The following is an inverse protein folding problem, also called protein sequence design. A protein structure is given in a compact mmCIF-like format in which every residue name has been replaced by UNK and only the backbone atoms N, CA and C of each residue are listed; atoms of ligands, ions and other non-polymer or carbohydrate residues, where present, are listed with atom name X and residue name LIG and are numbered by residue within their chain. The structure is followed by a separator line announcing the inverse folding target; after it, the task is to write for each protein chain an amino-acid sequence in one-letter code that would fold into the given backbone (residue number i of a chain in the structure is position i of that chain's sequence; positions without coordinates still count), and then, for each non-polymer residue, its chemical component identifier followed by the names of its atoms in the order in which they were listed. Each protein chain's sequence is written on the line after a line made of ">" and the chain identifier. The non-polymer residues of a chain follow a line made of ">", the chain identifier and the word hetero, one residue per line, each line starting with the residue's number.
data_IF_147169782008
#
_entry.id   IF_147169782008
#
_cell.length_a   1.000
_cell.length_b   1.000
_cell.length_c   1.000
_cell.angle_alpha   90.00
_cell.angle_beta   90.00
_cell.angle_gamma   90.00
#
_symmetry.space_group_name_H-M   'P 1'
#
loop_
_entity.id
_entity.type
_entity.pdbx_description
1 polymer ?
#
# COMPACT_ATOMS: atom_id res chain seq x y z
N UNK A 1 26.51 -11.95 -13.96
CA UNK A 1 26.79 -11.94 -12.69
C UNK A 1 27.03 -10.03 -13.03
N UNK A 2 25.64 -9.83 -12.55
CA UNK A 2 25.93 -8.38 -13.01
C UNK A 2 27.17 -7.55 -12.26
N UNK A 3 27.80 -6.37 -12.55
CA UNK A 3 28.71 -5.91 -12.29
C UNK A 3 28.67 -5.26 -10.83
N UNK A 4 29.29 -5.37 -9.90
CA UNK A 4 29.62 -4.61 -8.80
C UNK A 4 29.79 -3.00 -8.86
N UNK A 5 28.20 -2.27 -9.67
CA UNK A 5 28.15 -1.11 -9.63
C UNK A 5 28.29 -0.34 -8.22
N UNK A 6 29.24 0.20 -7.65
CA UNK A 6 29.39 1.06 -6.93
C UNK A 6 28.76 2.53 -7.48
N UNK A 7 27.60 2.59 -6.73
CA UNK A 7 26.68 3.69 -7.12
C UNK A 7 27.53 5.05 -6.35
N UNK A 8 27.75 5.85 -6.05
CA UNK A 8 27.85 6.55 -5.60
C UNK A 8 26.88 7.62 -5.45
N UNK A 9 26.83 8.06 -3.70
CA UNK A 9 25.24 8.84 -4.18
C UNK A 9 23.61 8.09 -3.66
N UNK A 10 23.50 6.95 -3.59
CA UNK A 10 22.33 5.94 -3.46
C UNK A 10 22.10 6.58 -2.05
N UNK A 11 23.00 5.91 -1.42
CA UNK A 11 22.71 6.19 0.56
C UNK A 11 21.90 7.52 0.60
N UNK A 12 23.03 8.90 0.32
CA UNK A 12 22.55 9.86 0.29
C UNK A 12 21.13 9.85 -0.01
N UNK A 13 20.48 9.63 -1.43
CA UNK A 13 19.15 9.72 -1.84
C UNK A 13 18.23 8.82 -1.30
N UNK A 14 18.75 7.55 -0.83
CA UNK A 14 17.76 6.90 -0.13
C UNK A 14 17.37 8.04 1.20
N UNK A 15 18.50 8.17 2.19
CA UNK A 15 18.11 8.68 3.28
C UNK A 15 17.31 10.20 3.02
N UNK A 16 17.60 11.09 2.02
CA UNK A 16 16.67 11.94 1.64
C UNK A 16 15.17 11.79 1.03
N UNK A 17 14.80 10.67 0.53
CA UNK A 17 13.52 10.21 0.64
C UNK A 17 12.95 9.39 1.53
N UNK A 18 13.61 8.86 2.54
CA UNK A 18 12.86 8.54 4.20
C UNK A 18 13.20 9.61 4.71
N UNK A 19 13.87 10.43 4.33
CA UNK A 19 13.79 11.72 5.80
C UNK A 19 12.17 12.62 5.14
N UNK A 20 11.96 12.45 3.85
CA UNK A 20 10.55 13.36 3.20
C UNK A 20 9.84 12.72 3.38
N UNK A 21 10.03 11.41 4.23
CA UNK A 21 8.56 11.11 4.34
C UNK A 21 8.06 11.94 5.80
N UNK A 22 6.41 11.73 5.67
CA UNK A 22 5.37 12.26 6.99
C UNK A 22 4.69 11.75 7.36
N UNK A 23 4.35 11.57 8.94
CA UNK A 23 3.23 11.05 9.80
C UNK A 23 2.48 10.74 8.62
N UNK A 24 1.33 9.55 8.76
CA UNK A 24 0.05 9.63 8.09
C UNK A 24 0.43 8.65 6.40
N UNK A 25 1.78 8.90 6.15
CA UNK A 25 1.77 8.65 4.81
C UNK A 25 1.80 7.20 4.44
N UNK A 26 1.22 6.83 3.16
CA UNK A 26 1.00 5.66 2.82
C UNK A 26 2.22 5.50 2.18
N UNK A 27 3.70 4.73 1.53
CA UNK A 27 4.32 4.26 0.89
C UNK A 27 3.91 3.50 0.18
N UNK A 28 3.76 3.97 -1.29
CA UNK A 28 3.74 3.29 -2.48
C UNK A 28 5.00 3.00 -3.61
N UNK A 29 5.67 1.97 -3.70
CA UNK A 29 6.83 1.71 -4.00
C UNK A 29 7.20 1.23 -5.29
N UNK A 30 7.22 1.24 -6.81
CA UNK A 30 7.21 0.82 -7.79
C UNK A 30 8.79 0.28 -8.01
N UNK A 31 8.81 -1.07 -8.12
CA UNK A 31 10.07 -1.50 -8.39
C UNK A 31 10.35 -2.23 -9.59
N UNK A 32 9.68 -1.52 -10.88
CA UNK A 32 9.44 -2.05 -12.33
C UNK A 32 9.50 -3.87 -12.26
N UNK A 33 9.03 -4.14 -11.20
CA UNK A 33 9.00 -5.63 -10.74
C UNK A 33 10.19 -6.54 -10.82
N UNK A 34 11.01 -6.12 -10.77
CA UNK A 34 12.06 -6.62 -10.25
C UNK A 34 11.86 -7.96 -9.54
N UNK A 35 12.15 -9.23 -9.39
CA UNK A 35 12.08 -10.51 -9.38
C UNK A 35 13.14 -10.46 -8.32
N UNK A 36 14.41 -9.79 -8.57
CA UNK A 36 15.32 -10.71 -8.09
C UNK A 36 16.11 -9.89 -7.12
N UNK A 37 15.32 -8.57 -6.32
CA UNK A 37 15.95 -8.01 -4.87
C UNK A 37 14.76 -7.68 -4.32
N UNK A 38 15.15 -7.25 -3.03
CA UNK A 38 14.16 -6.74 -2.07
C UNK A 38 14.77 -5.66 -1.89
N UNK A 39 13.28 -4.53 -1.79
CA UNK A 39 13.44 -3.00 -1.87
C UNK A 39 12.72 -2.54 -0.45
N UNK A 40 11.88 -3.69 0.39
CA UNK A 40 11.40 -3.19 1.87
C UNK A 40 12.32 -4.07 2.87
N UNK A 41 12.69 -4.30 3.96
CA UNK A 41 12.77 -4.83 5.00
C UNK A 41 12.88 -4.50 6.83
N UNK A 42 13.25 -4.94 7.51
CA UNK A 42 13.03 -4.93 8.86
C UNK A 42 13.32 -3.29 9.22
N UNK A 43 14.94 -2.84 8.61
CA UNK A 43 14.91 -1.80 8.60
C UNK A 43 14.07 -0.57 8.44
N UNK A 44 13.80 -0.60 7.20
CA UNK A 44 12.87 0.44 6.17
C UNK A 44 11.10 0.26 7.56
N UNK A 45 11.09 -1.26 8.16
CA UNK A 45 9.92 -0.89 8.56
C UNK A 45 9.52 -0.32 9.99
N UNK A 46 10.83 -0.19 10.50
CA UNK A 46 11.54 0.39 11.76
C UNK A 46 11.76 1.90 11.61
N UNK A 47 12.25 2.49 10.56
CA UNK A 47 11.82 3.81 10.09
C UNK A 47 10.51 4.17 9.23
N UNK A 48 9.82 3.61 9.16
CA UNK A 48 8.69 4.11 8.97
C UNK A 48 7.48 3.98 9.95
N UNK A 49 7.61 2.82 11.14
CA UNK A 49 7.14 3.39 12.29
C UNK A 49 7.30 3.89 13.22
N UNK A 50 8.25 4.54 12.97
CA UNK A 50 9.30 5.54 13.82
C UNK A 50 8.56 7.09 13.74
N UNK A 51 8.66 7.25 11.69
CA UNK A 51 7.81 8.16 11.81
C UNK A 51 6.15 7.87 11.57
N UNK A 52 5.55 7.25 12.04
CA UNK A 52 4.59 6.59 11.93
C UNK A 52 3.42 6.90 10.60
N UNK A 53 4.36 6.35 9.83
CA UNK A 53 3.66 6.06 8.40
C UNK A 53 2.45 4.77 8.93
N UNK A 54 1.32 4.81 7.80
CA UNK A 54 0.01 3.94 8.27
C UNK A 54 0.30 2.63 7.60
N UNK A 55 1.06 2.38 6.16
CA UNK A 55 1.15 1.12 5.68
C UNK A 55 2.09 1.40 4.53
N UNK A 56 2.58 0.66 4.10
CA UNK A 56 3.41 0.25 2.47
C UNK A 56 3.17 -1.09 1.79
N UNK A 57 2.84 -0.24 0.10
CA UNK A 57 2.65 -1.06 -0.86
C UNK A 57 3.43 -1.31 -1.81
N UNK A 58 4.10 -2.50 -1.80
CA UNK A 58 5.74 -2.59 -2.54
C UNK A 58 5.13 -3.74 -3.91
N UNK A 59 5.61 -2.82 -4.89
CA UNK A 59 5.09 -3.88 -6.33
C UNK A 59 6.41 -4.68 -6.61
N UNK A 60 6.40 -5.85 -5.59
CA UNK A 60 8.11 -6.51 -5.46
C UNK A 60 7.97 -7.20 -4.49
N UNK A 61 9.51 -7.66 -4.21
CA UNK A 61 10.26 -8.32 -3.00
C UNK A 61 9.88 -7.89 -1.43
N UNK A 62 9.85 -8.41 -0.50
CA UNK A 62 10.23 -7.77 0.96
C UNK A 62 10.90 -9.13 1.51
N UNK A 63 11.77 -8.70 2.71
CA UNK A 63 12.67 -9.57 3.73
C UNK A 63 12.34 -8.99 4.64
N UNK A 64 13.21 -9.79 5.76
CA UNK A 64 12.80 -9.68 7.00
C UNK A 64 11.56 -9.78 7.99
N UNK A 65 10.36 -10.60 7.09
CA UNK A 65 9.22 -10.84 7.36
C UNK A 65 8.88 -11.03 8.56
N UNK A 66 9.52 -11.69 9.39
CA UNK A 66 9.62 -12.17 11.09
C UNK A 66 9.47 -10.39 11.48
N UNK A 67 10.25 -9.59 11.58
CA UNK A 67 10.59 -8.16 12.08
C UNK A 67 9.68 -7.30 11.56
N UNK A 68 9.31 -7.18 10.09
CA UNK A 68 7.47 -6.41 9.87
C UNK A 68 6.09 -7.53 10.55
N UNK A 69 6.35 -8.39 10.95
CA UNK A 69 5.15 -8.89 11.64
C UNK A 69 5.47 -8.72 13.11
N UNK A 70 6.21 -9.26 13.65
CA UNK A 70 6.55 -8.50 14.87
C UNK A 70 6.02 -7.25 15.52
N UNK A 71 6.55 -5.97 14.24
CA UNK A 71 6.22 -4.82 14.13
C UNK A 71 4.68 -4.32 14.10
N UNK A 72 4.14 -5.53 13.74
CA UNK A 72 2.76 -4.86 12.75
C UNK A 72 2.50 -4.36 12.14
N UNK A 73 3.51 -3.83 11.20
CA UNK A 73 3.28 -2.90 10.08
C UNK A 73 2.04 -3.51 8.99
N UNK A 74 1.57 -3.06 8.65
CA UNK A 74 0.71 -3.15 7.46
C UNK A 74 1.65 -3.40 6.30
N UNK A 75 1.85 -4.33 5.32
CA UNK A 75 2.63 -4.37 4.14
C UNK A 75 1.76 -5.25 3.63
N UNK A 76 1.91 -4.66 1.81
CA UNK A 76 1.00 -5.08 0.92
C UNK A 76 2.51 -5.65 -0.20
N UNK A 77 2.88 -6.75 -0.58
CA UNK A 77 3.94 -6.86 -1.43
C UNK A 77 3.46 -8.37 -2.55
N UNK A 78 4.76 -8.52 -3.17
CA UNK A 78 4.25 -9.44 -4.49
C UNK A 78 4.99 -10.85 -3.67
N UNK A 79 5.99 -10.84 -3.25
CA UNK A 79 7.08 -12.43 -2.74
C UNK A 79 7.77 -11.76 -1.58
N UNK A 80 8.19 -12.97 -1.14
CA UNK A 80 9.74 -12.67 -0.64
C UNK A 80 10.36 -13.44 -0.74
N UNK A 81 11.94 -12.73 -0.91
CA UNK A 81 13.05 -13.23 -1.14
C UNK A 81 14.24 -12.43 -0.01
N UNK A 82 15.24 -12.99 0.20
CA UNK A 82 16.66 -12.66 1.18
C UNK A 82 17.57 -11.61 0.40
N UNK A 83 17.32 -11.61 -1.45
CA UNK A 83 18.26 -10.83 -1.64
C UNK A 83 18.56 -9.42 -1.26
N UNK A 84 19.45 -8.78 -0.95
CA UNK A 84 19.29 -7.37 -1.20
C UNK A 84 19.60 -6.16 -2.33
N UNK A 85 19.09 -5.22 -1.96
CA UNK A 85 18.88 -4.52 -3.28
C UNK A 85 20.50 -4.06 -3.38
N UNK A 86 21.09 -3.63 -2.35
CA UNK A 86 22.98 -3.47 -2.74
C UNK A 86 23.60 -4.01 -3.82
N UNK A 87 23.90 -3.37 -5.04
CA UNK A 87 24.82 -3.26 -5.74
C UNK A 87 23.81 -4.08 -7.24
N UNK A 88 22.18 -4.38 -6.84
CA UNK A 88 20.97 -4.54 -7.96
C UNK A 88 20.11 -3.96 -8.18
N UNK A 89 19.67 -2.82 -7.32
CA UNK A 89 18.62 -1.55 -7.53
C UNK A 89 19.05 -0.87 -7.48
N UNK A 90 18.55 0.60 -7.40
CA UNK A 90 19.16 1.74 -7.57
C UNK A 90 17.75 2.61 -7.37
N UNK A 91 17.25 3.21 -6.27
CA UNK A 91 16.03 4.25 -5.91
C UNK A 91 16.44 5.35 -7.23
N UNK A 92 15.61 5.45 -8.07
CA UNK A 92 15.55 6.31 -9.24
C UNK A 92 14.98 7.74 -9.21
N UNK A 93 13.21 7.63 -8.17
CA UNK A 93 13.07 8.90 -8.27
C UNK A 93 12.10 8.57 -7.10
N UNK A 94 11.69 9.55 -6.26
CA UNK A 94 10.49 9.69 -5.29
C UNK A 94 9.81 10.91 -5.28
N UNK A 95 8.44 10.63 -4.99
CA UNK A 95 7.61 11.71 -5.39
C UNK A 95 7.16 12.42 -6.68
N UNK A 96 7.04 11.49 -7.04
CA UNK A 96 6.40 11.33 -8.61
C UNK A 96 5.07 10.80 -8.78
N UNK A 97 4.52 10.45 -9.85
CA UNK A 97 3.86 9.46 -10.28
C UNK A 97 4.16 8.53 -10.82
N UNK A 98 3.93 7.32 -10.95
CA UNK A 98 4.15 5.97 -10.68
C UNK A 98 2.48 4.71 -11.37
N UNK A 99 3.43 4.17 -11.79
CA UNK A 99 2.68 3.17 -12.57
C UNK A 99 2.36 0.88 -12.10
N UNK A 100 1.42 1.10 -11.55
CA UNK A 100 1.45 -0.23 -10.98
C UNK A 100 0.22 -0.74 -11.51
N UNK A 101 0.58 -1.80 -12.43
CA UNK A 101 -0.29 -2.92 -13.67
C UNK A 101 -0.77 -2.10 -14.36
N UNK A 102 -2.02 -1.51 -14.02
CA UNK A 102 -2.83 -0.39 -15.00
C UNK A 102 -3.53 0.58 -14.04
N UNK A 103 -2.92 0.87 -12.74
CA UNK A 103 -3.36 2.00 -11.96
C UNK A 103 -1.97 3.10 -11.73
N UNK A 104 -2.47 4.44 -12.26
CA UNK A 104 -1.65 5.21 -12.20
C UNK A 104 -1.91 5.95 -10.71
N UNK A 105 -0.72 6.42 -9.61
CA UNK A 105 -0.84 6.16 -8.97
C UNK A 105 0.30 7.92 -8.24
N UNK A 106 -0.30 8.72 -8.16
CA UNK A 106 0.03 10.27 -7.90
C UNK A 106 0.35 10.51 -6.32
N UNK A 107 1.90 11.49 -6.14
CA UNK A 107 1.72 11.87 -4.93
C UNK A 107 0.65 12.77 -4.14
N UNK A 108 0.40 12.29 -2.93
CA UNK A 108 -1.24 12.79 -2.57
C UNK A 108 -2.39 12.27 -2.97
N UNK A 109 -2.20 11.03 -3.46
CA UNK A 109 -3.61 10.32 -3.52
C UNK A 109 -3.74 9.38 -2.65
N UNK A 110 -5.11 9.62 -1.97
CA UNK A 110 -5.28 8.57 -0.95
C UNK A 110 -5.30 6.73 -0.98
N UNK A 111 -4.67 6.42 -0.41
CA UNK A 111 -4.29 4.69 -0.22
C UNK A 111 -4.94 3.75 0.64
N UNK A 112 -6.05 3.08 0.64
CA UNK A 112 -6.84 2.14 1.80
C UNK A 112 -5.80 0.93 1.19
N UNK A 113 -5.91 0.15 1.71
CA UNK A 113 -5.68 -1.35 2.00
C UNK A 113 -5.85 -2.28 3.24
N UNK A 114 -6.25 -3.36 2.85
CA UNK A 114 -7.06 -4.57 3.30
C UNK A 114 -6.25 -6.14 3.42
N UNK A 115 -7.44 -6.95 4.13
CA UNK A 115 -6.92 -8.15 3.35
C UNK A 115 -6.93 -8.68 2.39
N UNK A 116 -8.24 -7.62 1.27
CA UNK A 116 -8.49 -8.35 -0.35
C UNK A 116 -7.78 -7.42 -1.08
N UNK A 117 -6.80 -6.60 -0.48
CA UNK A 117 -5.93 -5.80 -1.44
C UNK A 117 -5.89 -3.82 -1.12
N UNK A 118 -5.40 -3.49 -2.30
CA UNK A 118 -4.95 -1.97 -2.29
C UNK A 118 -6.10 -1.31 -3.30
N UNK A 119 -6.47 0.10 -2.58
CA UNK A 119 -7.12 0.77 -3.65
C UNK A 119 -6.73 2.39 -3.73
N UNK A 120 -6.08 2.63 -4.90
CA UNK A 120 -5.84 3.87 -4.75
C UNK A 120 -7.32 4.88 -5.02
N UNK A 121 -7.38 5.87 -4.58
CA UNK A 121 -8.52 7.11 -4.83
C UNK A 121 -7.41 8.56 -5.42
N UNK A 122 -8.06 8.86 -6.30
CA UNK A 122 -7.95 10.29 -6.72
C UNK A 122 -7.37 11.01 -5.48
N UNK A 123 -6.97 11.81 -5.82
CA UNK A 123 -6.88 13.38 -4.71
C UNK A 123 -8.23 14.16 -4.69
N UNK A 124 -8.42 14.51 -6.14
CA UNK A 124 -9.05 15.64 -6.65
C UNK A 124 -11.24 14.49 -6.41
N UNK A 125 -11.35 13.52 -6.29
CA UNK A 125 -12.28 12.92 -5.94
C UNK A 125 -12.65 12.40 -4.74
N UNK A 126 -11.49 12.50 -3.67
CA UNK A 126 -11.41 11.43 -2.77
C UNK A 126 -12.57 11.90 -1.18
N UNK A 127 -12.91 12.96 -1.34
CA UNK A 127 -14.26 13.40 -0.65
C UNK A 127 -15.37 12.81 -1.47
N UNK A 128 -15.35 12.68 -2.64
CA UNK A 128 -17.15 12.50 -2.81
C UNK A 128 -17.26 11.10 -2.83
N UNK A 129 -15.78 10.15 -2.81
CA UNK A 129 -16.09 8.73 -2.63
C UNK A 129 -15.91 8.49 -1.18
N UNK A 130 -15.12 9.54 -0.12
CA UNK A 130 -15.99 9.17 1.50
C UNK A 130 -17.19 9.29 1.09
N UNK A 131 -17.79 10.20 1.37
CA UNK A 131 -19.67 10.63 1.41
C UNK A 131 -20.49 9.19 0.55
N UNK A 132 -19.92 8.99 -0.34
CA UNK A 132 -20.44 7.76 -1.01
C UNK A 132 -20.45 6.65 -0.26
N UNK A 133 -19.38 6.64 0.22
CA UNK A 133 -18.76 5.21 1.04
C UNK A 133 -19.20 5.06 2.14
N UNK A 134 -19.85 6.53 3.12
CA UNK A 134 -20.55 6.52 4.07
C UNK A 134 -21.52 6.12 3.79
N UNK A 135 -22.58 6.51 2.94
CA UNK A 135 -23.72 5.69 2.74
C UNK A 135 -23.87 4.57 2.41
N UNK A 136 -23.14 4.20 1.73
CA UNK A 136 -23.11 2.20 1.05
C UNK A 136 -22.92 1.63 2.47
N UNK A 137 -22.20 1.95 3.52
CA UNK A 137 -21.47 1.74 4.31
C UNK A 137 -23.01 1.67 5.60
N UNK A 138 -23.95 2.64 5.79
CA UNK A 138 -25.15 2.71 6.33
C UNK A 138 -25.97 1.71 5.92
N UNK A 139 -26.41 1.67 4.53
CA UNK A 139 -27.06 0.92 3.72
C UNK A 139 -26.66 -0.38 4.16
N UNK A 140 -25.35 -0.94 4.10
CA UNK A 140 -24.92 -2.03 4.21
C UNK A 140 -25.42 -2.58 5.68
N UNK A 141 -25.22 -2.07 6.82
CA UNK A 141 -26.03 -2.32 7.92
C UNK A 141 -27.61 -2.63 8.47
N UNK A 142 -28.03 -1.41 7.43
CA UNK A 142 -29.43 -2.27 7.29
C UNK A 142 -29.75 -3.75 6.86
N UNK A 143 -28.82 -3.44 5.59
CA UNK A 143 -29.06 -4.95 5.09
C UNK A 143 -28.85 -6.35 6.19
N UNK A 144 -27.38 -6.00 6.71
CA UNK A 144 -27.16 -7.40 7.75
C UNK A 144 -28.25 -7.47 8.79
N UNK A 145 -28.41 -6.30 9.54
CA UNK A 145 -30.01 -6.28 10.16
C UNK A 145 -30.98 -7.06 9.68
N UNK A 146 -31.60 -6.99 8.40
CA UNK A 146 -32.69 -7.74 7.89
C UNK A 146 -32.08 -9.42 7.99
N UNK A 147 -31.02 -9.86 7.67
CA UNK A 147 -30.61 -10.95 6.80
C UNK A 147 -30.47 -11.14 8.51
N UNK A 148 -29.95 -10.82 9.39
CA UNK A 148 -29.48 -11.17 10.97
C UNK A 148 -31.33 -11.34 11.29
N UNK A 149 -32.09 -11.07 11.12
CA UNK A 149 -33.64 -11.25 10.97
C UNK A 149 -34.51 -12.10 10.99
N UNK A 150 -33.80 -13.39 9.43
CA UNK A 150 -34.32 -13.70 8.80
C UNK A 150 -35.14 -13.35 7.89
N UNK A 151 -35.27 -12.02 7.22
CA UNK A 151 -35.73 -11.58 5.96
C UNK A 151 -35.53 -12.12 5.25
N UNK A 152 -36.15 -12.57 4.09
CA UNK A 152 -35.65 -13.34 2.83
C UNK A 152 -35.03 -12.63 2.12
N UNK A 153 -33.96 -12.80 0.86
CA UNK A 153 -33.94 -12.35 -0.10
C UNK A 153 -34.52 -10.96 -0.90
N UNK A 154 -35.36 -11.58 -1.18
CA UNK A 154 -36.37 -11.17 -1.44
C UNK A 154 -37.30 -9.78 -1.94
N UNK A 155 -37.53 -9.58 -0.33
CA UNK A 155 -37.98 -8.86 0.73
C UNK A 155 -36.99 -7.80 1.10
N UNK A 156 -35.45 -8.55 0.97
CA UNK A 156 -34.11 -7.30 0.88
C UNK A 156 -33.89 -6.55 0.17
N UNK A 157 -34.25 -6.98 -1.26
CA UNK A 157 -34.25 -6.72 -2.47
C UNK A 157 -35.34 -4.93 -2.97
N UNK A 158 -36.83 -5.66 -2.10
CA UNK A 158 -37.73 -5.30 -2.44
C UNK A 158 -37.99 -3.51 -1.59
N UNK A 159 -37.16 -3.89 -0.22
CA UNK A 159 -36.73 -2.61 0.58
C UNK A 159 -35.38 -1.98 0.27
N UNK A 160 -34.94 -1.74 -1.07
CA UNK A 160 -33.72 -1.44 -1.55
C UNK A 160 -32.49 -1.50 -1.06
N UNK A 161 -32.47 -3.19 -0.77
CA UNK A 161 -30.72 -3.76 -0.51
C UNK A 161 -30.58 -4.57 -1.71
N UNK A 162 -29.08 -4.72 -1.85
CA UNK A 162 -28.37 -5.22 -2.50
C UNK A 162 -27.33 -5.79 -2.31
N UNK A 163 -26.82 -7.21 -3.63
CA UNK A 163 -26.02 -8.01 -2.67
C UNK A 163 -24.70 -8.06 -3.98
#
# INVERSE_FOLDING_TARGET
>A
SAPNVKITGEMEYRTQMLDSMKEDDFVVWDTSRDQNATLWGGVMTATAKGKKLKAACIDGGIRDTHQILSANFPIFYEYRISNGSLGRCLITHYQIPIKIGNVTIKPGDVVMGDIDGVVIIPHNIAYDVLLRSEEIKNNEKKIFSWVKNGDSIRSIKERGGYF
#
